data_IF_714789065127
#
_entry.id   IF_714789065127
#
_cell.length_a   1.000
_cell.length_b   1.000
_cell.length_c   1.000
_cell.angle_alpha   90.00
_cell.angle_beta   90.00
_cell.angle_gamma   90.00
#
_symmetry.space_group_name_H-M   'P 1'
#
loop_
_entity.id
_entity.type
_entity.pdbx_description
1 polymer ?
#
# COMPACT_ATOMS: atom_id res chain seq x y z
N UNK A 1 17.63 -10.11 13.81
CA UNK A 1 17.05 -10.00 13.31
C UNK A 1 15.43 -9.92 14.04
N UNK A 2 14.94 -8.96 13.85
CA UNK A 2 13.20 -8.94 14.65
C UNK A 2 12.60 -9.06 13.84
N UNK A 3 11.54 -9.46 13.52
CA UNK A 3 10.10 -9.66 12.93
C UNK A 3 8.90 -9.31 13.94
N UNK A 4 8.44 -8.12 13.51
CA UNK A 4 7.54 -7.78 13.93
C UNK A 4 6.37 -7.33 13.12
N UNK A 5 4.64 -7.15 13.76
CA UNK A 5 3.51 -6.69 12.79
C UNK A 5 3.27 -5.07 12.66
N UNK A 6 3.28 -4.68 12.06
CA UNK A 6 2.86 -3.35 12.25
C UNK A 6 1.18 -3.20 11.12
N UNK A 7 0.45 -2.52 11.63
CA UNK A 7 -0.86 -2.05 10.73
C UNK A 7 -1.10 -0.46 10.41
N UNK A 8 -1.44 -0.34 9.24
CA UNK A 8 -1.17 1.46 9.11
C UNK A 8 -2.66 1.26 8.27
N UNK A 9 -3.16 2.81 8.72
CA UNK A 9 -4.59 2.69 7.46
C UNK A 9 -3.63 3.64 6.19
N UNK A 10 -4.24 3.57 5.65
CA UNK A 10 -3.94 3.81 3.81
C UNK A 10 -3.19 5.30 3.98
N UNK A 11 -4.25 6.21 4.48
CA UNK A 11 -3.38 7.55 4.51
C UNK A 11 -2.97 7.31 5.33
N UNK A 12 -1.78 7.02 6.33
CA UNK A 12 -0.73 7.18 6.67
C UNK A 12 0.28 6.58 5.75
N UNK A 13 -0.06 5.50 5.36
CA UNK A 13 0.59 4.92 4.03
C UNK A 13 1.44 6.15 3.19
N UNK A 14 0.23 6.68 2.32
CA UNK A 14 0.10 8.01 1.43
C UNK A 14 0.96 8.76 1.79
N UNK A 15 0.94 9.10 3.44
CA UNK A 15 1.78 10.31 3.91
C UNK A 15 2.94 9.89 4.21
N UNK A 16 3.10 8.60 4.36
CA UNK A 16 4.98 8.51 4.50
C UNK A 16 5.44 8.00 3.15
N UNK A 17 5.25 7.81 2.12
CA UNK A 17 5.86 8.19 0.72
C UNK A 17 7.48 8.36 0.52
N UNK A 18 7.28 9.43 1.34
CA UNK A 18 9.08 9.61 0.94
C UNK A 18 9.58 8.55 1.88
N UNK A 19 9.08 7.87 3.02
CA UNK A 19 9.77 7.01 3.88
C UNK A 19 10.09 5.89 3.32
N UNK A 20 9.39 5.36 2.33
CA UNK A 20 9.00 4.50 2.05
C UNK A 20 10.01 4.41 0.83
N UNK A 21 10.90 3.39 0.49
CA UNK A 21 12.01 2.79 -0.48
C UNK A 21 11.22 1.78 -1.75
N UNK A 22 10.91 2.21 -2.75
CA UNK A 22 9.99 0.93 -3.67
C UNK A 22 11.38 0.65 -4.75
N UNK A 23 12.02 -0.84 -4.50
CA UNK A 23 13.41 -0.72 -5.38
C UNK A 23 13.38 -1.94 -6.72
N UNK A 24 13.26 -1.23 -7.44
CA UNK A 24 13.03 -1.62 -8.85
C UNK A 24 13.57 -3.41 -8.88
N UNK A 25 14.78 -3.24 -8.22
CA UNK A 25 15.99 -3.81 -9.00
C UNK A 25 15.69 -5.41 -8.11
N UNK A 26 15.13 -5.07 -7.34
CA UNK A 26 14.03 -6.57 -6.36
C UNK A 26 13.28 -7.25 -7.04
N UNK A 27 12.52 -6.40 -8.10
CA UNK A 27 10.98 -7.03 -8.41
C UNK A 27 11.24 -8.14 -9.52
N UNK A 28 10.58 -9.21 -8.91
CA UNK A 28 10.84 -10.22 -10.22
C UNK A 28 9.08 -10.12 -10.35
N UNK A 29 8.33 -9.42 -9.93
CA UNK A 29 6.78 -9.66 -10.73
C UNK A 29 6.77 -8.57 -11.48
N UNK A 30 5.87 -9.13 -12.85
CA UNK A 30 5.64 -8.39 -13.84
C UNK A 30 4.94 -7.02 -13.53
N UNK A 31 5.35 -6.12 -14.14
CA UNK A 31 4.52 -4.98 -13.96
C UNK A 31 3.07 -5.10 -14.53
N UNK A 32 2.10 -4.53 -12.99
CA UNK A 32 0.93 -4.51 -13.42
C UNK A 32 0.34 -3.56 -14.15
N UNK A 33 -0.36 -4.40 -14.68
CA UNK A 33 -1.74 -3.34 -16.19
C UNK A 33 -2.90 -2.98 -15.41
N UNK A 34 -2.87 -2.13 -16.11
CA UNK A 34 -3.94 -1.17 -15.35
C UNK A 34 -5.43 -1.67 -14.69
N UNK A 35 -5.72 -2.81 -15.29
CA UNK A 35 -7.25 -3.68 -14.97
C UNK A 35 -6.34 -3.91 -13.36
N UNK A 36 -5.38 -4.57 -13.08
CA UNK A 36 -5.03 -4.97 -12.43
C UNK A 36 -4.83 -4.19 -10.95
N UNK A 37 -4.28 -2.71 -11.36
CA UNK A 37 -4.27 -1.94 -10.19
C UNK A 37 -5.87 -1.38 -10.11
N UNK A 38 -6.65 -1.56 -11.12
CA UNK A 38 -7.72 -1.04 -10.89
C UNK A 38 -8.87 -2.33 -9.66
N UNK A 39 -8.87 -3.25 -9.95
CA UNK A 39 -8.94 -4.21 -9.10
C UNK A 39 -8.45 -4.44 -7.36
N UNK A 40 -7.27 -4.05 -7.42
CA UNK A 40 -6.78 -3.76 -5.89
C UNK A 40 -7.16 -2.54 -5.50
N UNK A 41 -7.68 -1.72 -6.07
CA UNK A 41 -8.01 -0.30 -5.44
C UNK A 41 -9.98 -0.57 -5.15
N UNK A 42 -10.69 -1.52 -6.03
CA UNK A 42 -12.14 -2.00 -5.89
C UNK A 42 -11.62 -2.74 -4.34
N UNK A 43 -11.38 -3.93 -4.72
CA UNK A 43 -11.17 -4.95 -3.14
C UNK A 43 -10.82 -4.07 -2.22
N UNK A 44 -10.01 -3.03 -1.99
CA UNK A 44 -9.78 -2.12 -1.04
C UNK A 44 -10.91 -1.30 -0.37
N UNK A 45 -11.81 -0.83 -1.18
CA UNK A 45 -13.24 -0.45 -1.38
C UNK A 45 -14.10 -1.23 -0.58
N UNK A 46 -14.50 -2.35 -1.15
CA UNK A 46 -14.97 -3.13 -0.58
C UNK A 46 -15.23 -3.56 0.79
N UNK A 47 -14.13 -3.12 1.09
CA UNK A 47 -13.46 -3.99 2.71
C UNK A 47 -12.99 -5.48 2.46
N UNK A 48 -12.64 -5.99 1.49
CA UNK A 48 -11.90 -7.46 1.84
C UNK A 48 -10.26 -6.99 1.73
N UNK A 49 -10.04 -8.23 1.99
CA UNK A 49 -8.65 -8.31 3.00
C UNK A 49 -7.57 -8.18 1.33
N UNK A 50 -6.24 -7.91 1.80
CA UNK A 50 -5.57 -7.38 0.77
C UNK A 50 -4.12 -8.24 1.53
N UNK A 51 -3.61 -8.91 0.46
CA UNK A 51 -2.34 -9.75 1.22
C UNK A 51 -1.14 -8.72 1.84
N UNK A 52 -0.73 -9.31 3.04
CA UNK A 52 0.37 -8.60 3.65
C UNK A 52 1.46 -8.29 2.85
N UNK A 53 1.83 -7.03 3.34
CA UNK A 53 3.09 -6.39 2.93
C UNK A 53 4.02 -7.04 3.60
N UNK A 54 5.53 -7.14 3.25
CA UNK A 54 7.01 -7.21 3.93
C UNK A 54 8.06 -6.49 3.55
N UNK A 55 7.92 -5.24 4.66
CA UNK A 55 9.46 -4.43 4.55
C UNK A 55 10.33 -4.62 5.15
N UNK A 56 11.72 -4.00 4.75
CA UNK A 56 12.79 -3.86 5.84
C UNK A 56 12.80 -2.60 6.64
N UNK A 57 13.27 -2.71 7.99
CA UNK A 57 12.82 -1.23 8.13
C UNK A 57 14.90 -0.94 8.00
N UNK A 58 15.34 -0.11 7.17
CA UNK A 58 16.97 0.33 6.96
C UNK A 58 17.07 1.19 7.89
N UNK A 59 16.44 2.24 8.34
CA UNK A 59 16.52 3.22 9.46
C UNK A 59 15.45 3.44 10.29
N UNK A 60 15.54 4.48 11.35
CA UNK A 60 14.52 4.52 12.57
C UNK A 60 13.48 5.19 11.24
N UNK A 61 11.80 4.73 11.60
CA UNK A 61 10.95 5.61 10.24
C UNK A 61 11.44 5.18 8.74
N UNK A 62 12.31 4.46 8.83
CA UNK A 62 12.93 4.36 7.07
C UNK A 62 12.45 2.88 7.00
N UNK A 63 12.02 2.44 5.29
CA UNK A 63 11.72 1.43 4.88
C UNK A 63 11.93 1.20 3.92
N UNK A 64 12.30 -0.15 3.04
CA UNK A 64 12.02 -0.62 1.90
C UNK A 64 11.28 -2.22 1.90
N UNK A 65 10.57 -1.82 0.58
CA UNK A 65 9.49 -2.77 0.35
C UNK A 65 10.29 -3.81 -0.43
N UNK A 66 9.99 -5.52 0.56
CA UNK A 66 10.56 -6.24 0.02
C UNK A 66 9.62 -6.96 -1.07
N UNK A 67 8.15 -7.03 -0.07
CA UNK A 67 7.44 -7.70 -1.22
C UNK A 67 6.09 -6.91 -0.96
N UNK A 68 4.93 -6.55 -2.59
CA UNK A 68 4.02 -5.88 -2.17
C UNK A 68 4.41 -4.05 -3.05
N UNK A 69 5.35 -4.60 -3.81
CA UNK A 69 5.87 -3.18 -4.47
C UNK A 69 4.76 -2.33 -5.12
N UNK A 70 3.97 -3.63 -6.19
CA UNK A 70 3.08 -3.12 -6.89
C UNK A 70 1.81 -2.86 -6.47
N UNK A 71 1.39 -3.06 -5.13
CA UNK A 71 0.48 -2.82 -4.26
C UNK A 71 0.28 -1.00 -3.44
N UNK A 72 1.86 -1.06 -2.99
CA UNK A 72 1.95 -0.06 -2.45
C UNK A 72 2.00 1.16 -3.39
N UNK A 73 2.87 1.35 -4.31
CA UNK A 73 2.19 2.38 -6.11
C UNK A 73 1.32 2.37 -6.41
N UNK A 74 0.33 1.40 -6.21
CA UNK A 74 -1.02 1.71 -7.08
C UNK A 74 -2.12 2.36 -5.84
N UNK A 75 -1.61 2.12 -4.65
CA UNK A 75 -2.23 2.87 -3.61
C UNK A 75 -1.84 4.44 -3.52
N UNK A 76 -0.43 4.73 -3.49
CA UNK A 76 0.06 5.94 -3.47
C UNK A 76 -0.80 6.53 -5.36
N UNK A 77 -0.54 5.78 -6.50
CA UNK A 77 -1.02 6.14 -7.76
C UNK A 77 -2.48 6.66 -7.56
N UNK A 78 -3.18 5.74 -6.91
CA UNK A 78 -4.48 6.07 -7.16
C UNK A 78 -4.60 7.42 -6.09
N UNK A 79 -4.48 7.38 -4.89
CA UNK A 79 -4.41 8.55 -4.07
C UNK A 79 -4.58 9.71 -5.11
N UNK A 80 -3.33 9.87 -5.48
CA UNK A 80 -2.84 10.99 -6.52
C UNK A 80 -4.02 11.30 -7.99
N UNK A 81 -4.55 10.21 -7.96
CA UNK A 81 -5.79 10.76 -9.22
C UNK A 81 -4.59 10.22 -10.45
N UNK A 82 -4.23 9.29 -10.58
CA UNK A 82 -3.13 9.12 -11.64
C UNK A 82 -4.12 8.06 -12.34
N UNK A 83 -4.74 7.41 -11.62
CA UNK A 83 -5.48 5.79 -12.62
C UNK A 83 -6.94 6.29 -12.00
N UNK A 84 -7.90 5.85 -12.58
CA UNK A 84 -9.51 5.88 -12.72
C UNK A 84 -10.02 4.36 -12.10
N UNK A 85 -10.78 4.28 -11.17
CA UNK A 85 -11.49 2.74 -11.78
C UNK A 85 -12.05 2.29 -12.45
N UNK A 86 -12.47 1.35 -12.46
CA UNK A 86 -13.00 0.55 -14.24
C UNK A 86 -14.28 1.38 -14.46
N UNK A 87 -14.28 1.46 -15.95
CA UNK A 87 -15.20 1.51 -15.95
C UNK A 87 -16.59 0.27 -16.06
N UNK A 88 -16.31 -0.82 -15.64
CA UNK A 88 -17.43 -1.82 -15.51
C UNK A 88 -17.48 -2.01 -13.89
N UNK A 89 -16.80 -1.06 -13.41
CA UNK A 89 -17.13 -1.23 -11.70
C UNK A 89 -18.73 -1.26 -11.02
N UNK A 90 -18.72 -2.07 -10.30
CA UNK A 90 -20.31 -2.29 -9.77
C UNK A 90 -19.92 -0.99 -8.52
N UNK A 91 -21.25 -0.53 -8.55
CA UNK A 91 -21.72 0.55 -7.27
C UNK A 91 -21.13 -0.10 -6.02
N UNK A 92 -20.71 1.08 -5.12
CA UNK A 92 -20.28 0.44 -3.77
C UNK A 92 -21.20 0.67 -2.85
N UNK A 93 -21.60 0.97 -1.79
CA UNK A 93 -22.66 1.37 -0.89
C UNK A 93 -23.62 2.19 -1.67
N UNK A 94 -24.51 1.75 -2.67
CA UNK A 94 -25.26 2.12 -3.76
C UNK A 94 -24.61 3.31 -4.50
N UNK A 95 -23.16 4.10 -4.23
CA UNK A 95 -22.66 5.02 -5.11
C UNK A 95 -21.66 4.77 -6.47
N UNK A 96 -22.53 5.19 -7.41
CA UNK A 96 -22.03 4.73 -8.47
C UNK A 96 -20.47 5.17 -8.88
N UNK A 97 -19.78 4.00 -9.37
CA UNK A 97 -17.76 4.31 -9.32
C UNK A 97 -17.09 4.21 -10.47
N UNK A 98 -18.15 3.92 -11.54
CA UNK A 98 -17.18 3.78 -12.71
C UNK A 98 -16.62 4.88 -13.45
N UNK A 99 -15.42 4.47 -13.53
CA UNK A 99 -14.34 5.40 -14.40
C UNK A 99 -13.97 6.43 -13.62
N UNK A 100 -14.07 7.00 -11.81
CA UNK A 100 -14.15 7.58 -10.98
C UNK A 100 -12.14 7.70 -10.65
N UNK A 101 -11.96 8.69 -10.52
CA UNK A 101 -10.67 9.04 -9.74
C UNK A 101 -11.00 9.08 -8.34
N UNK A 102 -10.14 9.02 -7.61
CA UNK A 102 -9.89 9.12 -5.76
C UNK A 102 -11.15 10.61 -5.74
N UNK A 103 -10.62 11.73 -5.95
CA UNK A 103 -11.21 12.79 -5.95
C UNK A 103 -12.39 13.03 -6.48
N UNK A 104 -12.61 11.94 -7.41
CA UNK A 104 -14.34 12.07 -7.74
C UNK A 104 -15.56 11.07 -6.56
N UNK A 105 -14.84 10.43 -5.82
CA UNK A 105 -15.64 9.28 -4.94
C UNK A 105 -16.05 10.89 -4.30
N UNK A 106 -16.93 10.04 -3.32
CA UNK A 106 -17.89 10.65 -2.38
C UNK A 106 -16.93 10.68 -1.11
N UNK A 107 -17.47 11.55 -0.32
CA UNK A 107 -16.68 11.58 1.04
C UNK A 107 -16.68 10.45 1.90
N UNK A 108 -17.95 9.40 1.65
CA UNK A 108 -17.80 8.16 2.36
C UNK A 108 -16.77 7.49 2.14
N UNK A 109 -16.99 7.44 0.66
CA UNK A 109 -15.77 6.19 0.11
C UNK A 109 -14.10 6.89 0.17
N UNK A 110 -14.19 8.07 0.17
CA UNK A 110 -12.86 8.75 0.64
C UNK A 110 -12.26 8.56 1.91
N UNK A 111 -13.23 8.39 2.59
CA UNK A 111 -13.06 8.22 4.28
C UNK A 111 -12.59 6.38 4.20
N UNK A 112 -13.43 5.64 3.38
CA UNK A 112 -13.27 4.04 3.32
C UNK A 112 -11.81 4.01 2.65
N UNK A 113 -11.27 4.56 1.73
CA UNK A 113 -9.99 4.01 1.32
C UNK A 113 -9.02 4.60 2.39
N UNK A 114 -9.28 5.66 2.68
CA UNK A 114 -8.49 6.74 3.98
C UNK A 114 -8.17 5.72 4.90
N UNK A 115 -9.11 4.75 5.48
CA UNK A 115 -9.15 4.16 6.98
C UNK A 115 -9.03 2.37 6.92
N UNK A 116 -8.75 2.08 5.66
CA UNK A 116 -8.50 1.11 5.09
C UNK A 116 -6.94 0.29 5.35
N UNK A 117 -6.90 -0.54 6.40
CA UNK A 117 -5.75 -1.13 7.08
C UNK A 117 -4.85 -1.75 6.09
N UNK A 118 -3.42 -2.17 6.03
CA UNK A 118 -2.71 -2.78 5.85
C UNK A 118 -2.04 -3.31 6.30
N UNK A 119 -1.45 -4.41 6.62
CA UNK A 119 -0.80 -5.44 7.23
C UNK A 119 0.41 -5.82 7.14
N UNK A 120 1.21 -5.38 7.75
CA UNK A 120 2.86 -5.25 7.39
C UNK A 120 3.68 -6.14 8.26
N UNK A 121 4.47 -6.80 7.91
CA UNK A 121 5.60 -7.83 8.75
C UNK A 121 6.61 -6.88 8.12
N UNK A 122 7.48 -6.65 9.34
CA UNK A 122 8.35 -5.43 9.11
C UNK A 122 9.74 -6.46 9.42
N UNK A 123 10.78 -6.54 8.86
CA UNK A 123 12.02 -6.98 9.62
C UNK A 123 12.96 -5.93 9.46
N UNK A 124 13.72 -6.10 10.95
CA UNK A 124 14.24 -5.12 10.95
C UNK A 124 15.45 -5.84 11.06
N UNK A 125 16.54 -5.93 10.57
CA UNK A 125 18.31 -6.42 10.70
C UNK A 125 18.69 -5.90 11.69
N UNK A 126 18.85 -6.02 12.84
CA UNK A 126 20.21 -5.53 14.46
C UNK A 126 20.97 -4.83 13.38
N UNK A 127 21.16 -3.66 13.97
CA UNK A 127 22.90 -3.15 13.46
C UNK A 127 23.90 -4.07 14.06
N UNK A 128 23.82 -4.98 13.80
CA UNK A 128 25.18 -6.37 13.54
C UNK A 128 26.15 -5.54 14.77
N UNK A 129 26.63 -4.70 14.10
CA UNK A 129 27.98 -3.75 15.08
C UNK A 129 27.29 -3.61 16.96
N UNK A 130 26.25 -3.05 16.50
CA UNK A 130 25.96 -2.38 17.84
C UNK A 130 25.42 -3.59 18.84
N UNK A 131 24.99 -4.25 18.10
CA UNK A 131 24.08 -5.48 19.07
C UNK A 131 25.43 -6.67 19.50
N UNK A 132 26.53 -6.63 18.59
CA UNK A 132 27.58 -7.39 18.82
C UNK A 132 28.73 -6.32 20.12
N UNK A 133 28.75 -5.29 19.84
CA UNK A 133 29.21 -4.20 21.15
C UNK A 133 28.88 -4.35 22.40
N UNK A 134 27.51 -4.83 21.92
CA UNK A 134 26.34 -4.94 23.72
C UNK A 134 26.45 -6.48 24.11
N UNK A 135 27.40 -6.90 23.63
CA UNK A 135 27.13 -8.60 24.22
C UNK A 135 28.98 -8.72 24.68
#
# INVERSE_FOLDING_TARGET
>A
MKIYPKRLPLYTLCQMKNNIEVRPAFQRELVWKKQTKQLLIDTILRGYDVPKFYWEETDKDQFAVIDGQQRVTTIWDFKEDKFPLSKDAEKIDEEEIKGKKFSELSLSLKQKFDSANIDIVIISEPESQDEIRDM
#
